data_IF_724846946056
#
_entry.id   IF_724846946056
#
_cell.length_a   1.000
_cell.length_b   1.000
_cell.length_c   1.000
_cell.angle_alpha   90.00
_cell.angle_beta   90.00
_cell.angle_gamma   90.00
#
_symmetry.space_group_name_H-M   'P 1'
#
loop_
_entity.id
_entity.type
_entity.pdbx_description
1 polymer ?
#
# COMPACT_ATOMS: atom_id res chain seq x y z
N UNK A 1 6.81 21.23 0.47
CA UNK A 1 5.40 20.56 0.55
C UNK A 1 5.38 20.27 2.24
N UNK A 2 4.08 20.11 2.55
CA UNK A 2 4.09 20.64 4.00
C UNK A 2 2.76 19.39 4.73
N UNK A 3 2.13 18.71 6.10
CA UNK A 3 1.51 18.34 6.46
C UNK A 3 0.57 18.10 6.01
N UNK A 4 -0.37 19.44 6.13
CA UNK A 4 -1.71 19.34 6.02
C UNK A 4 -1.80 19.27 4.81
N UNK A 5 -0.81 19.48 3.25
CA UNK A 5 -0.78 18.86 2.07
C UNK A 5 -0.71 17.38 1.72
N UNK A 6 -0.22 16.68 2.75
CA UNK A 6 0.60 15.19 2.89
C UNK A 6 -1.12 14.36 3.23
N UNK A 7 -1.81 15.21 4.70
CA UNK A 7 -2.35 14.41 5.01
C UNK A 7 -4.31 14.50 3.73
N UNK A 8 -4.01 15.44 3.39
CA UNK A 8 -5.04 15.99 2.47
C UNK A 8 -5.00 14.75 1.51
N UNK A 9 -3.68 14.29 0.85
CA UNK A 9 -3.67 12.81 0.01
C UNK A 9 -4.15 11.81 0.89
N UNK A 10 -3.78 11.57 1.85
CA UNK A 10 -3.70 10.75 3.13
C UNK A 10 -5.37 10.76 3.10
N UNK A 11 -6.01 11.48 3.11
CA UNK A 11 -7.40 11.36 3.50
C UNK A 11 -8.28 11.36 2.29
N UNK A 12 -7.80 11.43 0.82
CA UNK A 12 -8.27 11.22 -0.53
C UNK A 12 -7.94 9.93 -0.94
N UNK A 13 -6.72 9.32 -0.28
CA UNK A 13 -6.58 7.94 -0.43
C UNK A 13 -7.19 6.72 0.36
N UNK A 14 -7.43 7.24 1.41
CA UNK A 14 -8.72 6.79 1.99
C UNK A 14 -10.18 6.24 1.65
N UNK A 15 -10.28 7.68 1.23
CA UNK A 15 -11.70 8.06 0.12
C UNK A 15 -12.15 6.99 -0.84
N UNK A 16 -10.70 6.99 -1.75
CA UNK A 16 -10.91 6.15 -2.87
C UNK A 16 -10.60 5.19 -2.38
N UNK A 17 -9.58 4.59 -2.13
CA UNK A 17 -9.69 3.28 -1.40
C UNK A 17 -10.55 2.27 -0.84
N UNK A 18 -11.78 2.83 0.03
CA UNK A 18 -12.87 2.99 0.63
C UNK A 18 -13.92 2.36 -1.05
N UNK A 19 -13.84 3.25 -2.10
CA UNK A 19 -14.68 2.99 -2.72
C UNK A 19 -14.64 1.85 -3.43
N UNK A 20 -13.01 1.31 -4.07
CA UNK A 20 -12.80 0.38 -4.67
C UNK A 20 -12.95 -0.84 -3.78
N UNK A 21 -12.32 -0.88 -2.58
CA UNK A 21 -12.74 -1.82 -1.43
C UNK A 21 -14.26 -2.50 -1.53
N UNK A 22 -15.35 -1.24 -1.61
CA UNK A 22 -16.61 -1.77 -1.58
C UNK A 22 -17.24 -2.52 -2.47
N UNK A 23 -16.37 -1.90 -3.86
CA UNK A 23 -16.82 -2.20 -5.20
C UNK A 23 -15.93 -4.04 -4.86
N UNK A 24 -14.90 -4.61 -4.57
CA UNK A 24 -14.83 -5.31 -4.56
C UNK A 24 -15.27 -6.45 -3.41
N UNK A 25 -15.98 -6.19 -2.83
CA UNK A 25 -17.22 -7.14 -1.60
C UNK A 25 -18.60 -7.17 -2.63
N UNK A 26 -18.52 -6.63 -3.70
CA UNK A 26 -19.66 -6.86 -4.74
C UNK A 26 -19.54 -7.83 -5.76
N UNK A 27 -18.32 -7.95 -6.00
CA UNK A 27 -18.34 -8.90 -7.14
C UNK A 27 -17.92 -10.74 -6.26
N UNK A 28 -17.92 -11.86 -7.28
CA UNK A 28 -17.42 -12.95 -6.67
C UNK A 28 -16.56 -13.45 -7.12
N UNK A 29 -16.39 -14.48 -6.55
CA UNK A 29 -14.88 -15.25 -6.55
C UNK A 29 -14.42 -15.51 -8.21
N UNK A 30 -15.47 -16.16 -9.43
CA UNK A 30 -15.34 -15.87 -10.59
C UNK A 30 -14.56 -14.83 -10.90
N UNK A 31 -15.13 -13.62 -10.75
CA UNK A 31 -14.74 -12.20 -11.58
C UNK A 31 -13.42 -11.47 -10.88
N UNK A 32 -13.24 -12.15 -9.21
CA UNK A 32 -11.92 -11.72 -8.50
C UNK A 32 -11.05 -12.37 -9.30
N UNK A 33 -10.94 -13.87 -9.63
CA UNK A 33 -9.56 -14.64 -10.23
C UNK A 33 -9.76 -14.64 -11.99
N UNK A 34 -10.77 -13.87 -12.64
CA UNK A 34 -11.09 -13.64 -13.97
C UNK A 34 -9.92 -13.23 -14.29
N UNK A 35 -9.21 -14.21 -15.49
CA UNK A 35 -8.18 -13.71 -16.47
C UNK A 35 -8.82 -12.33 -17.46
N UNK A 36 -7.78 -11.42 -17.50
CA UNK A 36 -7.87 -10.24 -18.12
C UNK A 36 -6.33 -9.78 -19.23
N UNK A 37 -6.38 -9.57 -19.87
CA UNK A 37 -5.47 -9.15 -20.35
C UNK A 37 -4.79 -7.68 -20.16
N UNK A 38 -4.37 -7.26 -19.38
CA UNK A 38 -3.31 -6.28 -18.76
C UNK A 38 -2.25 -5.91 -17.76
N UNK A 39 -2.05 -5.41 -17.43
CA UNK A 39 -0.71 -5.21 -16.45
C UNK A 39 -0.85 -6.12 -15.40
N UNK A 40 -1.65 -6.68 -14.78
CA UNK A 40 -1.87 -7.33 -14.08
C UNK A 40 -3.03 -8.23 -13.87
N UNK A 41 -3.05 -9.80 -14.48
CA UNK A 41 -3.47 -10.52 -15.33
C UNK A 41 -5.41 -10.79 -14.81
N UNK A 42 -5.15 -10.39 -13.79
CA UNK A 42 -6.56 -10.39 -12.64
C UNK A 42 -6.89 -9.11 -11.69
N UNK A 43 -8.14 -9.48 -11.24
CA UNK A 43 -8.56 -8.11 -9.85
C UNK A 43 -7.71 -8.14 -9.16
N UNK A 44 -7.51 -10.20 -8.69
CA UNK A 44 -6.75 -10.41 -7.36
C UNK A 44 -5.53 -9.68 -7.48
N UNK A 45 -4.55 -9.41 -8.38
CA UNK A 45 -3.41 -9.42 -8.69
C UNK A 45 -2.98 -7.66 -8.51
N UNK A 46 -4.06 -7.25 -9.46
CA UNK A 46 -4.03 -5.79 -9.63
C UNK A 46 -4.02 -4.69 -7.57
N UNK A 47 -5.62 -5.69 -7.18
CA UNK A 47 -5.43 -5.59 -5.81
C UNK A 47 -4.87 -5.51 -5.08
N UNK A 48 -4.17 -6.76 -4.94
CA UNK A 48 -2.75 -7.21 -4.06
C UNK A 48 -1.53 -6.13 -4.50
N UNK A 49 -1.49 -5.96 -5.70
CA UNK A 49 -0.52 -5.19 -6.22
C UNK A 49 -0.88 -3.81 -4.80
N UNK A 50 -2.13 -2.85 -5.05
CA UNK A 50 -1.72 -1.67 -5.11
C UNK A 50 -1.79 -1.66 -3.17
N UNK A 51 -2.81 -3.00 -2.61
CA UNK A 51 -2.51 -2.65 -1.23
C UNK A 51 -1.04 -3.45 -0.43
N UNK A 52 -0.46 -4.11 -1.44
CA UNK A 52 1.02 -4.13 -1.66
C UNK A 52 1.63 -3.48 -1.24
N UNK A 53 1.45 -2.22 -1.98
CA UNK A 53 2.50 -0.85 -2.18
C UNK A 53 2.14 -0.29 -1.17
N UNK A 54 1.11 0.34 -0.87
CA UNK A 54 0.74 0.91 0.60
C UNK A 54 1.39 0.15 1.97
N UNK A 55 1.40 -1.23 1.79
CA UNK A 55 1.62 -1.91 3.18
C UNK A 55 3.30 -1.81 3.13
N UNK A 56 3.89 -1.60 2.16
CA UNK A 56 5.14 -1.85 2.12
C UNK A 56 6.09 -0.37 2.87
N UNK A 57 5.40 0.40 2.08
CA UNK A 57 5.88 1.72 2.02
C UNK A 57 5.78 2.14 3.75
N UNK A 58 4.95 1.70 4.22
CA UNK A 58 4.83 2.33 5.67
C UNK A 58 5.60 1.48 6.31
N UNK A 59 6.12 -0.43 5.91
CA UNK A 59 6.91 -1.16 7.22
C UNK A 59 8.09 -0.49 6.50
N UNK A 60 8.35 0.25 5.65
CA UNK A 60 9.86 0.81 5.31
C UNK A 60 10.25 2.18 6.17
N UNK A 61 9.07 3.09 6.07
CA UNK A 61 8.97 4.03 7.01
C UNK A 61 8.95 4.07 8.46
N UNK A 62 8.13 2.91 8.76
CA UNK A 62 8.90 2.23 10.19
C UNK A 62 10.26 1.83 10.78
N UNK A 63 10.55 1.49 9.61
CA UNK A 63 11.57 0.74 9.76
C UNK A 63 11.39 -0.76 10.44
N UNK A 64 10.53 -1.56 10.46
CA UNK A 64 9.88 -2.98 10.17
C UNK A 64 11.11 -3.80 9.69
N UNK A 65 11.52 -4.77 10.61
CA UNK A 65 12.77 -5.47 10.71
C UNK A 65 12.59 -6.50 9.40
N UNK A 66 11.45 -6.87 9.06
CA UNK A 66 10.76 -8.03 8.28
C UNK A 66 9.49 -7.13 7.40
N UNK A 67 9.89 -6.07 6.43
CA UNK A 67 8.84 -5.74 5.63
C UNK A 67 8.19 -7.01 4.56
N UNK A 68 6.99 -6.92 4.52
CA UNK A 68 6.09 -7.65 4.40
C UNK A 68 5.91 -7.38 2.63
N UNK A 69 6.10 -8.21 1.89
CA UNK A 69 5.95 -8.34 0.24
C UNK A 69 4.43 -9.01 -0.12
N UNK A 70 3.05 -8.44 -0.03
CA UNK A 70 2.13 -8.91 -0.34
C UNK A 70 2.14 -9.82 -1.77
N UNK A 71 2.66 -8.82 -2.58
CA UNK A 71 3.07 -9.41 -4.44
C UNK A 71 3.41 -10.12 -4.05
N UNK A 72 4.55 -10.82 -3.43
CA UNK A 72 5.24 -12.10 -3.84
C UNK A 72 4.09 -12.76 -2.01
N UNK A 73 4.00 -12.99 -1.65
CA UNK A 73 3.59 -13.73 -0.82
C UNK A 73 1.99 -14.19 -0.27
N UNK A 74 1.23 -13.15 -0.87
CA UNK A 74 -0.28 -13.53 -0.43
C UNK A 74 -0.51 -14.54 -0.53
N UNK A 75 -1.17 -15.37 0.42
CA UNK A 75 -1.97 -16.41 -0.05
C UNK A 75 -3.77 -16.68 0.71
N UNK A 76 -3.42 -15.25 1.51
CA UNK A 76 -5.39 -15.07 1.87
C UNK A 76 -6.32 -14.73 1.40
N UNK A 77 -7.66 -14.42 1.80
CA UNK A 77 -8.86 -14.73 0.81
C UNK A 77 -8.80 -12.97 0.45
N UNK A 78 -9.63 -12.61 -0.40
CA UNK A 78 -10.06 -11.29 -0.46
C UNK A 78 -10.76 -10.85 0.61
N UNK A 79 -11.20 -11.22 1.65
CA UNK A 79 -11.66 -10.16 2.63
C UNK A 79 -10.36 -9.89 3.94
N UNK A 80 -8.87 -11.29 4.00
CA UNK A 80 -8.03 -10.70 4.19
C UNK A 80 -7.23 -9.36 3.81
N UNK A 81 -7.58 -9.40 2.36
CA UNK A 81 -6.53 -8.51 1.51
C UNK A 81 -6.88 -7.09 1.50
N UNK A 82 -8.15 -7.01 1.86
CA UNK A 82 -9.41 -5.60 2.02
C UNK A 82 -9.17 -5.12 3.84
N UNK A 83 -8.97 -6.07 4.28
CA UNK A 83 -8.50 -5.67 6.08
C UNK A 83 -6.89 -5.15 5.79
N UNK A 84 -6.01 -5.85 4.88
CA UNK A 84 -4.69 -5.46 5.67
C UNK A 84 -4.89 -3.71 4.58
N UNK A 85 -5.41 -3.41 3.04
CA UNK A 85 -5.32 -2.52 2.43
C UNK A 85 -6.02 -1.41 3.30
N UNK A 86 -7.17 -1.89 4.21
CA UNK A 86 -8.20 -0.50 4.92
C UNK A 86 -6.96 0.08 6.07
N UNK A 87 -6.20 -1.01 6.88
CA UNK A 87 -5.40 -0.79 8.22
C UNK A 87 -3.92 -0.17 7.48
N UNK A 88 -3.33 -0.42 6.30
CA UNK A 88 -2.59 0.12 5.47
C UNK A 88 -2.69 1.87 5.22
N UNK A 89 -4.23 2.00 4.82
CA UNK A 89 -4.79 3.42 4.19
C UNK A 89 -4.46 4.23 5.78
N UNK A 90 -5.08 3.70 7.12
CA UNK A 90 -5.20 4.38 8.24
C UNK A 90 -3.69 4.30 8.28
N UNK A 91 -2.81 3.79 8.41
CA UNK A 91 -1.52 3.55 8.75
C UNK A 91 -0.63 4.74 8.06
N UNK A 92 -0.89 4.90 6.93
CA UNK A 92 -0.11 6.37 6.15
C UNK A 92 -1.08 7.41 6.64
N UNK A 93 -1.94 7.47 7.07
CA UNK A 93 -2.95 9.11 7.57
C UNK A 93 -2.10 9.16 8.89
N UNK A 94 -1.73 7.96 9.94
CA UNK A 94 -1.30 8.00 10.68
C UNK A 94 -0.05 8.07 10.92
N UNK A 95 1.36 7.83 10.14
CA UNK A 95 2.01 8.14 9.96
C UNK A 95 3.00 9.66 9.54
N UNK A 96 1.88 10.28 8.92
CA UNK A 96 2.04 11.56 8.40
C UNK A 96 1.64 12.36 9.74
N UNK A 97 0.36 12.00 10.39
CA UNK A 97 0.33 12.98 11.43
C UNK A 97 1.26 13.17 12.54
N UNK A 98 1.60 12.06 12.92
CA UNK A 98 3.11 11.67 13.89
C UNK A 98 4.10 12.16 13.30
N UNK A 99 5.05 12.07 11.66
CA UNK A 99 5.87 12.34 11.42
C UNK A 99 6.28 13.82 11.31
N UNK A 100 7.56 13.99 11.71
CA UNK A 100 7.99 15.15 11.99
C UNK A 100 8.01 16.52 10.84
N UNK A 101 8.07 17.52 10.34
CA UNK A 101 7.96 17.89 8.99
C UNK A 101 9.21 17.96 8.69
N UNK A 102 10.10 18.81 9.79
CA UNK A 102 11.83 18.60 9.46
C UNK A 102 12.11 17.33 8.63
N UNK A 103 11.67 16.45 9.11
CA UNK A 103 12.10 15.28 8.61
C UNK A 103 12.20 14.68 7.14
N UNK A 104 10.77 15.63 6.45
CA UNK A 104 10.38 15.33 5.29
C UNK A 104 11.73 14.63 3.75
N UNK A 105 12.23 15.80 3.90
CA UNK A 105 13.46 15.60 3.54
C UNK A 105 14.79 14.20 3.93
N UNK A 106 14.29 13.59 5.02
CA UNK A 106 15.35 12.41 5.33
C UNK A 106 15.30 11.24 4.29
N UNK A 107 16.77 10.72 3.89
CA UNK A 107 16.48 9.63 3.26
C UNK A 107 16.06 8.22 3.72
N UNK A 108 15.27 7.91 2.97
CA UNK A 108 14.69 6.46 3.46
C UNK A 108 15.29 5.11 2.81
N UNK A 109 15.88 4.38 3.02
CA UNK A 109 17.14 3.55 2.91
C UNK A 109 15.35 2.09 2.87
N UNK A 110 15.42 1.39 1.58
CA UNK A 110 14.81 0.02 1.63
C UNK A 110 15.41 -1.11 0.93
N UNK A 111 15.51 -2.10 1.47
CA UNK A 111 15.39 -3.39 0.76
C UNK A 111 14.60 -4.25 0.28
N UNK A 112 15.03 -4.42 -1.31
CA UNK A 112 13.81 -5.13 -2.27
C UNK A 112 14.21 -6.55 -1.98
N UNK A 113 12.91 -7.18 -2.63
CA UNK A 113 13.24 -8.59 -2.09
C UNK A 113 14.03 -9.23 -3.70
N UNK A 114 15.52 -9.74 -2.77
CA UNK A 114 16.69 -10.16 -3.94
C UNK A 114 17.75 -9.52 -3.55
N UNK A 115 17.67 -9.22 -2.23
CA UNK A 115 18.77 -8.84 -1.59
C UNK A 115 19.67 -7.52 -1.96
N UNK A 116 18.75 -6.04 -3.17
CA UNK A 116 19.39 -5.16 -3.23
C UNK A 116 18.92 -4.37 -2.04
N UNK A 117 19.23 -2.93 -2.00
CA UNK A 117 19.45 -1.71 -1.13
C UNK A 117 19.25 -0.67 -2.47
N UNK A 118 18.17 0.25 -2.13
CA UNK A 118 17.97 1.55 -2.41
C UNK A 118 18.00 2.33 -1.95
N UNK A 119 17.84 3.59 -2.52
CA UNK A 119 17.53 5.12 -1.11
C UNK A 119 16.50 5.80 -2.21
N UNK A 120 15.75 6.39 -2.12
CA UNK A 120 14.66 7.12 -2.18
C UNK A 120 15.61 8.95 -2.43
N UNK A 121 16.04 9.26 -3.47
CA UNK A 121 17.05 10.22 -3.85
C UNK A 121 15.41 11.43 -4.24
N UNK A 122 15.84 12.21 -3.46
CA UNK A 122 15.00 13.78 -3.63
C UNK A 122 16.32 14.87 -4.45
N UNK A 123 15.70 14.53 -5.38
CA UNK A 123 16.41 15.49 -6.66
C UNK A 123 15.51 17.19 -6.94
#
# INVERSE_FOLDING_TARGET
MNKRYFLALADYNIWANNIVIEWLHQINDEQWEQSIISSFSNIRQTATHIASAEKIWIDFWNNVSDPVFLSREFNGTKNDLTEIWKNSSAGLKNFIEKYPEENYEQQVVFKWPGGGEDQMEFV
#
